data_IF_714787416275
#
_entry.id   IF_714787416275
#
_cell.length_a   1.000
_cell.length_b   1.000
_cell.length_c   1.000
_cell.angle_alpha   90.00
_cell.angle_beta   90.00
_cell.angle_gamma   90.00
#
_symmetry.space_group_name_H-M   'P 1'
#
loop_
_entity.id
_entity.type
_entity.pdbx_description
1 polymer ?
#
# COMPACT_ATOMS: atom_id res chain seq x y z
N UNK A 1 -2.96 -1.24 18.07
CA UNK A 1 -4.14 -0.26 16.77
C UNK A 1 -5.18 -1.50 16.75
N UNK A 2 -6.53 -0.50 16.45
CA UNK A 2 -7.99 -1.12 16.39
C UNK A 2 -7.47 -2.53 15.02
N UNK A 3 -6.71 -2.60 13.94
CA UNK A 3 -6.54 -3.39 12.78
C UNK A 3 -6.77 -5.05 12.53
N UNK A 4 -5.72 -5.06 14.57
CA UNK A 4 -5.54 -6.24 13.97
C UNK A 4 -6.84 -6.73 15.35
N UNK A 5 -7.67 -7.98 14.86
CA UNK A 5 -8.49 -8.24 15.21
C UNK A 5 -8.97 -9.65 14.54
N UNK A 6 -10.11 -10.37 15.33
CA UNK A 6 -10.69 -11.37 14.91
C UNK A 6 -11.52 -11.03 13.73
N UNK A 7 -10.85 -11.62 12.44
CA UNK A 7 -11.66 -11.73 11.07
C UNK A 7 -13.06 -11.89 11.23
N UNK A 8 -13.89 -11.19 10.54
CA UNK A 8 -15.31 -12.13 10.27
C UNK A 8 -15.35 -12.22 8.78
N UNK A 9 -16.52 -13.09 8.23
CA UNK A 9 -17.38 -13.34 7.01
C UNK A 9 -17.37 -11.58 6.60
N UNK A 10 -17.65 -10.81 7.41
CA UNK A 10 -18.38 -9.94 6.78
C UNK A 10 -17.19 -8.90 6.58
N UNK A 11 -17.51 -8.62 5.17
CA UNK A 11 -16.75 -7.32 4.89
C UNK A 11 -17.59 -6.00 4.26
N UNK A 12 -16.91 -4.60 4.15
CA UNK A 12 -17.49 -3.84 3.63
C UNK A 12 -16.30 -3.62 2.92
N UNK A 13 -17.18 -2.69 1.67
CA UNK A 13 -15.63 -2.24 0.20
C UNK A 13 -16.47 -0.65 0.12
N UNK A 14 -15.52 0.50 -0.24
CA UNK A 14 -15.59 1.52 -0.23
C UNK A 14 -15.02 2.13 -1.65
N UNK A 15 -14.77 2.75 -2.44
CA UNK A 15 -13.81 3.15 -3.51
C UNK A 15 -13.82 4.92 -3.90
N UNK A 16 -13.36 4.95 -4.86
CA UNK A 16 -13.10 6.64 -5.11
C UNK A 16 -11.70 6.88 -6.21
N UNK A 17 -11.97 7.59 -7.20
CA UNK A 17 -10.78 8.14 -8.14
C UNK A 17 -10.36 9.48 -7.95
N UNK A 18 -9.16 9.29 -7.96
CA UNK A 18 -7.73 10.50 -7.88
C UNK A 18 -7.50 10.81 -9.09
N UNK A 19 -7.71 12.32 -9.49
CA UNK A 19 -7.25 12.74 -10.28
C UNK A 19 -5.76 12.48 -10.99
N UNK A 20 -5.13 11.49 -11.54
CA UNK A 20 -3.85 10.99 -11.35
C UNK A 20 -2.68 11.90 -12.24
N UNK A 21 -3.31 13.12 -12.79
CA UNK A 21 -2.14 14.36 -12.99
C UNK A 21 -1.78 15.32 -11.64
N UNK A 22 -2.78 15.05 -10.68
CA UNK A 22 -2.16 15.74 -9.27
C UNK A 22 -1.41 14.82 -8.74
N UNK A 23 -1.86 13.33 -8.73
CA UNK A 23 -0.34 12.58 -8.03
C UNK A 23 0.59 12.89 -8.77
N UNK A 24 0.88 12.63 -10.60
CA UNK A 24 1.81 13.05 -11.19
C UNK A 24 2.66 14.03 -11.07
N UNK A 25 1.90 15.44 -10.07
CA UNK A 25 2.65 16.71 -10.13
C UNK A 25 3.21 16.22 -8.90
N UNK A 26 2.50 15.71 -7.33
CA UNK A 26 2.70 16.18 -6.23
C UNK A 26 4.74 15.36 -6.57
N UNK A 27 4.61 13.94 -7.29
CA UNK A 27 5.39 13.11 -7.05
C UNK A 27 6.73 13.57 -8.40
N UNK A 28 5.91 14.72 -9.24
CA UNK A 28 7.45 15.68 -9.52
C UNK A 28 8.61 16.15 -9.23
N UNK A 29 7.19 17.34 -8.35
CA UNK A 29 7.48 18.32 -7.70
C UNK A 29 8.71 17.71 -6.07
N UNK A 30 8.40 16.54 -5.59
CA UNK A 30 8.86 16.22 -4.67
C UNK A 30 9.66 15.25 -4.88
N UNK A 31 10.15 14.48 -5.81
CA UNK A 31 11.42 14.15 -6.51
C UNK A 31 11.02 12.17 -6.28
N UNK A 32 9.33 11.89 -5.97
CA UNK A 32 9.11 10.71 -5.61
C UNK A 32 8.48 10.31 -6.52
N UNK A 33 7.97 8.65 -6.43
CA UNK A 33 7.09 7.66 -6.99
C UNK A 33 6.11 7.77 -7.09
N UNK A 34 4.85 7.11 -7.56
CA UNK A 34 3.72 7.29 -7.78
C UNK A 34 3.23 5.85 -6.03
N UNK A 35 3.89 5.54 -5.87
CA UNK A 35 3.89 3.87 -4.92
C UNK A 35 4.00 5.00 -3.62
N UNK A 36 5.53 5.99 -3.73
CA UNK A 36 5.30 6.85 -2.59
C UNK A 36 4.18 7.78 -1.74
N UNK A 37 3.31 8.49 -2.95
CA UNK A 37 2.29 9.37 -3.03
C UNK A 37 1.09 8.42 -2.45
N UNK A 38 1.01 7.28 -3.26
CA UNK A 38 -0.32 5.86 -2.85
C UNK A 38 -0.49 5.87 -1.41
N UNK A 39 1.40 5.46 -0.84
CA UNK A 39 1.77 5.30 0.11
C UNK A 39 1.52 6.28 1.57
N UNK A 40 1.94 7.43 1.14
CA UNK A 40 1.56 8.61 2.19
C UNK A 40 0.24 9.30 2.06
N UNK A 41 -0.70 9.19 1.15
CA UNK A 41 -2.03 9.55 0.71
C UNK A 41 -3.12 8.43 1.89
N UNK A 42 -2.48 6.88 1.94
CA UNK A 42 -3.00 5.83 2.68
C UNK A 42 -2.83 6.26 4.64
N UNK A 43 -1.59 6.45 4.78
CA UNK A 43 -0.82 6.62 6.15
C UNK A 43 -1.57 8.06 6.17
N UNK A 44 -1.65 9.18 5.42
CA UNK A 44 -2.55 10.44 6.20
C UNK A 44 -4.46 9.80 6.36
N UNK A 45 -4.42 8.91 5.78
CA UNK A 45 -6.54 8.67 6.20
C UNK A 45 -6.34 8.15 7.70
N UNK A 46 -5.36 6.62 7.31
CA UNK A 46 -5.26 6.10 8.46
C UNK A 46 -4.62 6.38 9.87
N UNK A 47 -4.08 7.75 9.77
CA UNK A 47 -3.86 8.37 10.57
C UNK A 47 -5.13 9.44 11.27
N UNK A 48 -5.31 10.24 10.22
CA UNK A 48 -7.12 10.74 10.30
C UNK A 48 -7.96 9.94 11.36
N UNK A 49 -8.44 8.69 10.74
CA UNK A 49 -9.24 7.86 11.28
C UNK A 49 -8.73 7.40 12.62
N UNK A 50 -7.41 7.39 12.86
CA UNK A 50 -7.32 6.91 13.95
C UNK A 50 -7.51 7.27 15.06
N UNK A 51 -7.12 9.12 14.72
CA UNK A 51 -7.35 9.97 15.71
C UNK A 51 -8.86 10.45 15.55
N UNK A 52 -9.56 10.37 15.01
CA UNK A 52 -11.52 9.95 14.80
C UNK A 52 -11.81 9.28 15.88
N UNK A 53 -10.79 8.16 16.09
CA UNK A 53 -11.39 6.77 16.81
C UNK A 53 -10.87 6.80 18.11
N UNK A 54 -10.31 7.76 18.65
CA UNK A 54 -9.53 7.54 20.38
C UNK A 54 -8.16 6.95 20.23
N UNK A 55 -7.68 6.19 18.96
CA UNK A 55 -6.51 5.28 19.36
C UNK A 55 -5.78 6.32 18.71
N UNK A 56 -4.70 7.21 18.98
CA UNK A 56 -3.84 8.47 18.52
C UNK A 56 -2.43 7.76 18.40
N UNK A 57 -1.68 7.90 17.27
CA UNK A 57 -0.95 6.88 16.47
C UNK A 57 0.47 7.58 17.42
N UNK A 58 0.76 6.96 18.31
CA UNK A 58 1.96 6.39 19.39
C UNK A 58 3.33 6.56 18.17
N UNK A 59 2.95 5.53 17.73
CA UNK A 59 3.83 4.67 16.90
C UNK A 59 3.76 4.19 15.42
N UNK A 60 4.59 3.92 14.05
CA UNK A 60 4.28 3.49 13.61
C UNK A 60 3.64 1.87 12.81
N UNK A 61 2.70 2.29 12.37
CA UNK A 61 2.01 0.91 11.57
C UNK A 61 2.83 0.14 10.97
N UNK A 62 3.08 -1.26 10.52
CA UNK A 62 3.55 -1.94 9.87
C UNK A 62 2.42 -2.33 8.38
N UNK A 63 2.90 -1.82 7.02
CA UNK A 63 1.86 -2.64 6.24
C UNK A 63 2.73 -3.65 5.80
N UNK A 64 1.92 -4.17 4.88
CA UNK A 64 2.81 -4.86 3.66
C UNK A 64 2.68 -4.66 2.08
N UNK A 65 3.52 -4.76 1.60
CA UNK A 65 3.47 -4.05 -0.01
C UNK A 65 3.57 -5.26 -1.15
N UNK A 66 2.55 -5.94 -1.75
CA UNK A 66 2.92 -6.86 -2.56
C UNK A 66 3.93 -6.43 -3.93
N UNK A 67 5.09 -7.08 -3.73
CA UNK A 67 6.08 -7.39 -5.19
C UNK A 67 6.20 -8.04 -5.86
N UNK A 68 5.65 -8.02 -7.16
CA UNK A 68 6.32 -8.94 -7.82
C UNK A 68 7.90 -9.40 -8.07
N UNK A 69 8.40 -10.71 -7.87
CA UNK A 69 9.27 -10.84 -8.18
C UNK A 69 9.79 -11.50 -9.74
N UNK A 70 10.45 -10.75 -10.51
CA UNK A 70 10.52 -11.18 -11.42
C UNK A 70 12.21 -11.49 -11.54
N UNK A 71 12.59 -13.10 -12.02
CA UNK A 71 13.95 -13.18 -12.20
C UNK A 71 13.57 -13.61 -13.78
N UNK A 72 14.43 -12.91 -14.75
CA UNK A 72 14.29 -13.31 -15.99
C UNK A 72 14.53 -14.96 -16.55
N UNK A 73 14.61 -15.98 -15.38
CA UNK A 73 14.56 -17.20 -15.90
C UNK A 73 12.85 -18.22 -15.81
N UNK A 74 12.15 -16.87 -15.51
CA UNK A 74 10.46 -17.49 -14.94
C UNK A 74 9.57 -16.93 -15.90
N UNK A 75 9.76 -15.99 -16.96
CA UNK A 75 8.72 -15.80 -18.35
C UNK A 75 8.14 -17.09 -18.39
N UNK A 76 8.51 -18.56 -18.26
CA UNK A 76 8.28 -19.58 -18.90
C UNK A 76 7.59 -20.26 -17.93
N UNK A 77 7.42 -20.13 -17.13
CA UNK A 77 6.48 -20.64 -15.64
C UNK A 77 5.34 -20.08 -14.94
N UNK A 78 4.37 -20.30 -15.48
CA UNK A 78 2.86 -19.76 -14.52
C UNK A 78 3.07 -19.39 -12.99
N UNK A 79 4.47 -19.39 -12.45
CA UNK A 79 4.57 -19.17 -10.90
C UNK A 79 4.90 -17.23 -10.48
N UNK A 80 3.83 -17.32 -10.40
CA UNK A 80 3.69 -15.85 -10.01
C UNK A 80 4.04 -16.13 -8.43
N UNK A 81 5.26 -15.95 -7.82
CA UNK A 81 5.28 -15.78 -6.33
C UNK A 81 5.40 -14.28 -6.37
N UNK A 82 4.48 -13.86 -5.33
CA UNK A 82 4.19 -12.44 -5.12
C UNK A 82 4.98 -12.55 -3.26
N UNK A 83 6.06 -11.64 -3.41
CA UNK A 83 6.47 -11.54 -1.82
C UNK A 83 6.11 -10.66 -1.68
N UNK A 84 5.59 -10.41 -0.51
CA UNK A 84 5.23 -9.36 0.85
C UNK A 84 6.36 -8.51 1.52
N UNK A 85 6.65 -6.94 1.27
CA UNK A 85 7.76 -6.35 1.71
C UNK A 85 6.85 -5.47 2.84
N UNK A 86 7.40 -5.92 4.02
CA UNK A 86 7.10 -4.99 5.28
C UNK A 86 8.04 -3.85 4.88
N UNK A 87 6.86 -2.20 5.29
CA UNK A 87 6.85 -1.30 5.18
C UNK A 87 6.15 -0.59 6.49
N UNK A 88 6.89 0.66 7.04
CA UNK A 88 6.90 1.77 7.79
C UNK A 88 6.01 2.45 7.49
N UNK A 89 4.62 2.37 8.20
CA UNK A 89 3.81 3.66 7.60
C UNK A 89 3.99 4.58 8.58
N UNK A 90 4.55 6.06 8.51
CA UNK A 90 4.99 6.81 9.77
C UNK A 90 3.73 7.36 10.53
N UNK A 91 2.14 7.00 10.54
CA UNK A 91 1.20 7.59 11.25
C UNK A 91 1.75 8.83 12.00
N UNK A 92 2.54 8.14 13.43
CA UNK A 92 2.73 9.35 14.41
C UNK A 92 2.99 10.85 13.95
N UNK A 93 3.58 10.89 12.56
CA UNK A 93 3.78 12.46 11.58
C UNK A 93 2.67 12.93 11.77
N UNK A 94 3.16 13.64 12.07
CA UNK A 94 2.07 15.60 11.70
C UNK A 94 1.99 15.44 10.23
N UNK A 95 3.05 16.16 10.38
CA UNK A 95 3.60 17.36 8.63
C UNK A 95 3.27 15.82 7.77
N UNK A 96 2.62 16.46 6.86
CA UNK A 96 2.36 15.99 5.57
C UNK A 96 3.70 15.78 4.70
N UNK A 97 4.47 16.73 4.27
CA UNK A 97 5.77 16.61 3.79
C UNK A 97 6.82 15.58 4.10
N UNK A 98 7.08 16.00 5.56
CA UNK A 98 7.94 15.12 6.31
C UNK A 98 6.94 13.49 6.22
N UNK A 99 6.07 13.19 6.55
CA UNK A 99 5.46 12.00 6.33
C UNK A 99 5.53 11.08 5.38
N UNK A 100 5.97 12.00 4.11
CA UNK A 100 5.83 11.68 2.27
C UNK A 100 7.53 11.26 2.56
N UNK A 101 8.35 12.09 2.88
CA UNK A 101 9.74 11.46 3.10
C UNK A 101 10.22 10.77 3.27
N UNK A 102 9.43 10.54 4.95
CA UNK A 102 9.46 8.71 5.95
C UNK A 102 8.80 8.01 4.60
N UNK A 103 8.00 8.22 4.48
CA UNK A 103 7.23 7.12 3.04
C UNK A 103 8.23 6.82 2.54
N UNK A 104 8.69 7.12 1.57
CA UNK A 104 10.01 7.19 0.79
C UNK A 104 11.20 6.27 1.14
N UNK A 105 11.64 7.13 2.19
CA UNK A 105 12.48 6.29 2.94
C UNK A 105 12.77 5.00 3.54
N UNK A 106 11.29 4.27 3.83
CA UNK A 106 10.75 3.57 3.87
C UNK A 106 10.47 2.68 3.20
N UNK A 107 9.85 3.16 1.83
CA UNK A 107 10.20 2.37 0.22
C UNK A 107 11.40 1.87 0.00
N UNK A 108 12.51 2.85 -0.25
CA UNK A 108 13.33 3.04 -0.46
C UNK A 108 14.08 1.75 0.09
N UNK A 109 14.63 1.62 1.13
CA UNK A 109 15.03 0.97 1.99
C UNK A 109 14.53 -0.70 2.50
N UNK A 110 13.44 -0.69 1.82
CA UNK A 110 12.47 -2.12 2.20
C UNK A 110 13.25 -3.29 1.65
N UNK A 111 13.41 -2.65 0.35
CA UNK A 111 14.05 -4.05 -0.65
C UNK A 111 15.16 -4.49 -0.23
N UNK A 112 15.81 -3.55 0.61
CA UNK A 112 17.34 -3.63 0.87
C UNK A 112 17.48 -4.79 2.31
N UNK A 113 16.59 -4.71 2.83
CA UNK A 113 16.24 -4.87 4.16
C UNK A 113 15.81 -6.39 3.75
N UNK A 114 15.09 -6.93 2.74
CA UNK A 114 14.25 -8.11 3.05
C UNK A 114 15.64 -8.66 2.43
N UNK A 115 16.37 -8.57 1.49
CA UNK A 115 17.40 -9.13 0.78
C UNK A 115 18.35 -9.42 1.92
N UNK A 116 18.81 -9.29 2.69
CA UNK A 116 19.54 -8.70 3.87
C UNK A 116 18.91 -9.92 4.94
N UNK A 117 17.34 -10.25 5.00
CA UNK A 117 16.76 -11.03 6.07
C UNK A 117 17.04 -12.57 5.95
N UNK A 118 16.95 -13.46 6.73
CA UNK A 118 16.95 -14.63 6.60
C UNK A 118 16.27 -15.15 6.28
N UNK A 119 16.43 -16.06 5.20
CA UNK A 119 15.08 -16.77 4.37
C UNK A 119 14.09 -17.51 5.23
N UNK A 120 14.23 -17.70 6.48
CA UNK A 120 13.00 -17.95 7.32
C UNK A 120 12.16 -17.72 7.95
N UNK A 121 12.39 -15.72 7.79
CA UNK A 121 11.89 -14.74 8.13
C UNK A 121 10.97 -14.46 7.12
N UNK A 122 11.21 -14.83 5.95
CA UNK A 122 10.73 -15.17 4.46
C UNK A 122 9.73 -16.31 3.58
N UNK A 123 8.75 -16.10 5.38
CA UNK A 123 7.74 -16.94 4.14
C UNK A 123 7.34 -16.88 2.68
N UNK A 124 7.41 -17.01 1.97
CA UNK A 124 6.24 -17.43 0.51
C UNK A 124 4.88 -17.90 1.15
N UNK A 125 4.09 -17.16 1.81
CA UNK A 125 2.51 -17.50 2.15
C UNK A 125 1.59 -17.86 0.96
N UNK A 126 2.27 -18.30 -0.25
CA UNK A 126 1.92 -19.52 -1.26
C UNK A 126 2.53 -20.75 -1.38
N UNK A 127 4.03 -20.49 -0.86
CA UNK A 127 4.51 -22.01 -1.15
C UNK A 127 4.46 -22.85 0.31
N UNK A 128 4.11 -22.17 1.24
CA UNK A 128 3.54 -22.81 2.86
C UNK A 128 2.56 -23.65 2.77
N UNK A 129 1.56 -23.69 1.48
CA UNK A 129 0.36 -24.76 1.22
C UNK A 129 0.44 -25.44 0.90
N UNK A 130 0.63 -27.15 1.55
CA UNK A 130 0.06 -28.10 0.88
C UNK A 130 -0.71 -27.97 -0.15
N UNK A 131 -0.71 -28.74 -1.76
CA UNK A 131 -1.42 -28.14 -2.63
C UNK A 131 -2.97 -28.84 -2.14
N UNK A 132 -2.84 -29.68 -1.16
CA UNK A 132 -4.20 -30.32 -1.12
C UNK A 132 -5.23 -29.43 -0.44
N UNK A 133 -4.42 -27.96 0.18
CA UNK A 133 -4.99 -27.27 1.18
C UNK A 133 -5.47 -26.07 0.40
N UNK A 134 -5.18 -25.64 -0.98
CA UNK A 134 -5.76 -25.06 -2.00
C UNK A 134 -7.14 -24.55 -2.04
N UNK A 135 -7.74 -25.65 -2.07
CA UNK A 135 -9.11 -25.46 -2.23
C UNK A 135 -10.15 -24.83 -1.37
N UNK A 136 -11.35 -24.47 -1.01
CA UNK A 136 -12.32 -23.44 -0.75
C UNK A 136 -12.61 -24.06 0.66
N UNK A 137 -11.92 -25.50 1.14
CA UNK A 137 -12.05 -26.08 2.46
C UNK A 137 -11.77 -25.39 3.92
N UNK A 138 -10.33 -25.04 3.45
CA UNK A 138 -9.27 -24.05 4.64
C UNK A 138 -8.79 -23.39 5.21
N UNK A 139 -10.26 -22.79 5.52
CA UNK A 139 -10.35 -21.84 6.87
C UNK A 139 -9.70 -22.30 7.96
N UNK A 140 -9.86 -23.52 8.28
CA UNK A 140 -9.09 -23.77 9.65
C UNK A 140 -7.82 -24.16 9.60
N UNK A 141 -6.68 -24.78 8.89
CA UNK A 141 -5.32 -24.99 9.34
C UNK A 141 -4.75 -23.31 9.36
N UNK A 142 -4.85 -22.26 9.12
CA UNK A 142 -4.22 -21.30 8.77
C UNK A 142 -4.04 -20.60 10.37
N UNK A 143 -5.07 -20.55 11.06
CA UNK A 143 -5.17 -20.06 12.37
C UNK A 143 -4.08 -21.24 13.36
N UNK A 144 -3.90 -22.18 12.66
CA UNK A 144 -2.76 -23.23 13.58
C UNK A 144 -1.18 -23.11 13.66
N UNK A 145 -1.27 -21.81 12.30
CA UNK A 145 -0.12 -21.14 12.67
C UNK A 145 0.14 -19.87 13.32
N UNK A 146 -0.53 -19.77 14.55
CA UNK A 146 -0.30 -18.72 15.49
C UNK A 146 0.86 -18.54 15.68
N UNK A 147 1.50 -17.15 14.47
CA UNK A 147 2.54 -16.21 15.04
C UNK A 147 1.27 -15.23 16.06
N UNK A 148 1.50 -14.61 17.26
CA UNK A 148 1.14 -14.24 18.31
C UNK A 148 0.79 -12.94 18.23
N UNK A 149 0.78 -12.33 17.14
CA UNK A 149 0.57 -11.29 16.24
C UNK A 149 0.62 -11.27 14.66
N UNK A 150 -0.18 -10.57 13.90
CA UNK A 150 0.28 -10.36 12.66
C UNK A 150 1.24 -9.56 12.73
N UNK A 151 1.99 -9.91 11.54
CA UNK A 151 3.02 -9.35 11.23
C UNK A 151 3.25 -7.87 10.83
N UNK A 152 1.76 -7.49 10.03
CA UNK A 152 1.64 -6.67 9.55
C UNK A 152 0.49 -6.13 9.91
N UNK A 153 -0.31 -4.81 10.04
CA UNK A 153 -0.79 -3.99 10.73
C UNK A 153 -2.15 -4.25 9.37
N UNK A 154 -1.70 -4.10 7.96
CA UNK A 154 -2.34 -4.07 6.63
C UNK A 154 -1.96 -4.10 5.30
N UNK A 155 -2.64 -4.27 4.14
CA UNK A 155 -2.21 -4.29 3.24
C UNK A 155 -2.50 -2.91 2.48
N UNK A 156 -1.42 -2.34 1.78
CA UNK A 156 -1.52 -2.01 0.85
C UNK A 156 -0.35 -1.45 -0.59
N UNK A 157 -1.41 -1.80 -1.93
CA UNK A 157 -0.86 -2.22 -2.97
C UNK A 157 -1.32 -0.98 -4.14
N UNK A 158 -0.03 -0.93 -5.13
CA UNK A 158 -0.44 -0.16 -6.32
C UNK A 158 -0.17 -1.18 -7.30
N UNK A 159 -1.07 -0.94 -8.57
CA UNK A 159 -0.71 -1.06 -9.90
C UNK A 159 -0.70 -0.59 -10.55
N UNK A 160 0.15 -0.20 -12.24
CA UNK A 160 0.06 0.44 -13.62
C UNK A 160 -1.01 -0.28 -13.98
N UNK A 161 -2.10 0.29 -14.19
CA UNK A 161 -3.00 -0.25 -15.11
C UNK A 161 -3.04 -0.15 -16.40
N UNK A 162 -3.32 -0.80 -17.57
CA UNK A 162 -3.69 -0.88 -18.74
C UNK A 162 -3.53 0.62 -19.27
N UNK A 163 -2.28 1.31 -20.44
CA UNK A 163 -2.42 2.77 -20.91
C UNK A 163 -3.66 2.68 -22.09
N UNK A 164 -4.09 1.44 -22.45
CA UNK A 164 -5.43 2.02 -23.17
C UNK A 164 -6.91 2.16 -22.64
N UNK A 165 -7.83 2.26 -22.99
CA UNK A 165 -9.35 2.31 -22.75
C UNK A 165 -9.26 0.65 -22.66
N UNK A 166 -10.12 0.59 -21.84
CA UNK A 166 -10.54 -1.26 -21.85
C UNK A 166 -12.19 -1.07 -22.26
N UNK A 167 -12.86 -1.32 -23.04
CA UNK A 167 -14.01 -1.58 -23.35
C UNK A 167 -14.76 -3.21 -23.23
N UNK A 168 -15.97 -3.40 -23.01
CA UNK A 168 -16.66 -4.27 -22.71
C UNK A 168 -17.91 -4.17 -23.02
N UNK A 169 -18.01 -5.32 -23.69
CA UNK A 169 -19.26 -5.41 -25.05
C UNK A 169 -19.52 -3.97 -25.98
N UNK A 170 -18.64 -3.43 -26.16
CA UNK A 170 -18.15 -2.11 -26.75
C UNK A 170 -18.27 -0.81 -25.88
N UNK A 171 -18.82 -1.01 -24.37
CA UNK A 171 -18.78 -0.01 -23.94
C UNK A 171 -17.53 0.48 -23.08
N UNK A 172 -17.21 1.53 -23.15
CA UNK A 172 -15.87 1.94 -22.77
C UNK A 172 -16.01 1.58 -21.02
N UNK A 173 -15.04 1.00 -20.52
CA UNK A 173 -14.94 0.97 -18.80
C UNK A 173 -14.39 2.33 -18.32
N UNK A 174 -14.93 3.16 -17.53
CA UNK A 174 -14.60 4.44 -16.50
C UNK A 174 -13.91 4.24 -15.55
N UNK A 175 -13.40 3.07 -14.97
CA UNK A 175 -13.11 3.39 -13.83
C UNK A 175 -12.67 1.16 -13.71
N UNK A 176 -11.53 1.43 -12.79
CA UNK A 176 -10.91 -0.07 -12.22
C UNK A 176 -10.45 -0.16 -11.12
N UNK A 177 -11.34 -0.21 -10.25
CA UNK A 177 -11.41 0.12 -8.45
C UNK A 177 -11.09 -1.80 -8.37
N UNK A 178 -9.82 -1.52 -7.94
CA UNK A 178 -9.21 -2.96 -7.54
C UNK A 178 -9.53 -3.45 -6.18
N UNK A 179 -9.55 -4.94 -5.97
CA UNK A 179 -10.57 -5.32 -4.56
C UNK A 179 -9.28 -6.25 -4.15
N UNK A 180 -9.11 -6.30 -3.25
CA UNK A 180 -8.05 -7.60 -2.77
C UNK A 180 -8.65 -8.09 -1.41
N UNK A 181 -8.09 -9.73 -0.61
CA UNK A 181 -8.48 -10.09 0.33
C UNK A 181 -8.20 -9.21 1.80
N UNK A 182 -8.77 -9.26 2.43
CA UNK A 182 -8.47 -9.72 4.02
C UNK A 182 -9.17 -10.38 5.04
N UNK A 183 -7.43 -10.85 5.41
CA UNK A 183 -7.67 -12.04 6.58
C UNK A 183 -6.84 -11.55 7.89
N UNK A 184 -6.87 -12.44 8.79
CA UNK A 184 -6.62 -12.30 10.08
C UNK A 184 -4.49 -11.80 10.36
N UNK A 185 -4.10 -12.57 8.89
CA UNK A 185 -3.06 -12.69 8.74
C UNK A 185 -2.30 -10.79 8.48
N UNK A 186 -3.47 -10.48 7.63
CA UNK A 186 -3.10 -9.04 7.18
C UNK A 186 -3.79 -7.78 7.23
N UNK A 187 -4.47 -7.95 8.66
CA UNK A 187 -4.94 -6.84 9.63
C UNK A 187 -6.34 -7.04 8.53
N UNK A 188 -7.29 -6.32 9.32
CA UNK A 188 -8.74 -5.67 9.07
C UNK A 188 -8.69 -4.74 7.87
N UNK A 189 -8.32 -4.23 7.22
CA UNK A 189 -7.80 -3.48 6.45
C UNK A 189 -7.08 -3.59 5.08
N UNK A 190 -8.08 -3.76 3.93
CA UNK A 190 -6.47 -4.01 2.63
C UNK A 190 -6.66 -2.53 1.85
N UNK A 191 -6.05 -1.86 1.15
CA UNK A 191 -6.13 -0.71 0.51
C UNK A 191 -5.29 -1.29 -0.92
N UNK A 192 -6.18 -1.00 -2.18
CA UNK A 192 -5.49 -1.14 -3.37
C UNK A 192 -5.72 0.06 -4.20
N UNK A 193 -4.71 0.39 -4.95
CA UNK A 193 -4.94 0.97 -6.03
C UNK A 193 -4.17 0.81 -7.17
N UNK A 194 -4.93 1.30 -8.37
CA UNK A 194 -4.99 0.94 -9.85
C UNK A 194 -4.73 2.49 -10.53
N UNK A 195 -3.72 2.67 -11.50
CA UNK A 195 -3.47 4.02 -12.70
C UNK A 195 -4.52 3.45 -14.04
N UNK A 196 -5.26 4.10 -14.23
CA UNK A 196 -6.26 3.71 -15.17
C UNK A 196 -7.03 4.73 -15.93
N UNK A 197 -6.66 5.24 -17.10
CA UNK A 197 -6.17 6.46 -17.93
C UNK A 197 -6.50 7.45 -17.42
N UNK A 198 -6.84 8.51 -16.99
CA UNK A 198 -6.73 9.83 -16.03
C UNK A 198 -6.56 9.68 -14.62
N UNK A 199 -6.82 8.87 -14.23
CA UNK A 199 -7.28 8.27 -12.54
C UNK A 199 -6.21 7.74 -12.24
N UNK A 200 -6.13 7.44 -10.66
CA UNK A 200 -5.75 6.67 -9.95
C UNK A 200 -7.30 6.27 -9.11
N UNK A 201 -7.65 4.88 -9.67
CA UNK A 201 -8.49 3.94 -9.01
C UNK A 201 -8.37 3.73 -7.46
N UNK A 202 -9.35 3.62 -6.58
CA UNK A 202 -8.65 3.25 -5.35
C UNK A 202 -9.69 2.56 -4.39
N UNK A 203 -9.80 1.02 -4.64
CA UNK A 203 -10.28 0.26 -3.72
C UNK A 203 -9.96 -0.05 -1.89
N UNK A 204 -10.75 -0.14 -1.38
CA UNK A 204 -10.47 0.21 0.82
C UNK A 204 -11.36 -1.33 0.80
N UNK A 205 -11.37 -2.24 1.08
CA UNK A 205 -11.70 -3.55 1.66
C UNK A 205 -11.54 -3.17 3.34
N UNK A 206 -12.42 -3.53 3.90
CA UNK A 206 -12.46 -3.95 5.31
C UNK A 206 -13.36 -5.15 6.23
N UNK A 207 -12.22 -5.51 7.42
CA UNK A 207 -13.51 -6.09 8.38
C UNK A 207 -14.59 -5.56 8.54
N UNK A 208 -15.89 -5.58 8.64
CA UNK A 208 -17.26 -4.75 9.01
C UNK A 208 -16.95 -4.11 10.33
N UNK A 209 -16.29 -5.63 11.25
CA UNK A 209 -16.25 -5.05 12.81
C UNK A 209 -15.19 -4.24 13.65
N UNK A 210 -13.85 -4.46 12.22
CA UNK A 210 -12.99 -3.45 12.59
C UNK A 210 -12.65 -2.27 12.30
N UNK A 211 -13.53 -2.10 10.85
CA UNK A 211 -13.76 -0.34 10.67
C UNK A 211 -14.80 -0.64 9.64
N UNK A 212 -15.83 -0.02 10.37
CA UNK A 212 -17.16 0.26 10.00
C UNK A 212 -17.34 1.12 9.28
N UNK A 213 -17.11 1.94 8.94
CA UNK A 213 -16.80 3.57 8.53
C UNK A 213 -16.10 3.67 7.60
N UNK A 214 -16.03 2.83 6.46
CA UNK A 214 -14.69 2.66 5.27
C UNK A 214 -14.66 3.93 4.30
N UNK A 215 -16.05 4.20 4.04
CA UNK A 215 -16.39 5.72 3.19
C UNK A 215 -15.35 6.87 4.05
N UNK A 216 -15.67 7.00 4.87
CA UNK A 216 -15.42 8.37 5.42
C UNK A 216 -13.71 8.11 5.64
N UNK A 217 -13.07 6.68 5.51
CA UNK A 217 -11.48 6.68 4.98
C UNK A 217 -11.49 7.02 3.79
N UNK A 218 -12.06 6.66 2.93
CA UNK A 218 -12.06 6.65 1.20
C UNK A 218 -12.50 7.94 0.79
N UNK A 219 -13.45 8.85 1.40
CA UNK A 219 -13.87 10.29 1.17
C UNK A 219 -12.33 11.29 1.69
N UNK A 220 -11.85 11.03 2.43
CA UNK A 220 -10.52 11.51 3.04
C UNK A 220 -9.69 11.86 2.08
N UNK A 221 -9.48 10.76 1.16
CA UNK A 221 -8.00 10.69 -0.06
C UNK A 221 -8.17 11.89 -0.75
N UNK A 222 -9.13 13.17 -0.91
CA UNK A 222 -9.05 13.61 -2.26
C UNK A 222 -8.43 15.13 -1.25
N UNK A 223 -9.18 14.65 0.31
CA UNK A 223 -8.34 16.33 0.99
C UNK A 223 -6.95 15.81 1.41
N UNK A 224 -6.41 14.32 1.70
CA UNK A 224 -5.04 13.80 1.90
C UNK A 224 -4.23 14.79 0.70
N UNK A 225 -4.66 14.52 -0.76
CA UNK A 225 -3.66 14.50 -2.01
C UNK A 225 -3.99 16.67 -2.23
N UNK A 226 -5.10 17.07 -1.87
CA UNK A 226 -5.20 18.16 -1.53
C UNK A 226 -3.55 19.29 -0.94
N UNK A 227 -3.69 17.98 0.45
CA UNK A 227 -2.43 18.65 1.55
C UNK A 227 -0.79 18.71 1.21
N UNK A 228 -1.07 17.22 0.06
CA UNK A 228 0.47 16.87 -0.49
C UNK A 228 0.49 17.80 -1.42
N UNK A 229 -0.23 18.16 -2.47
CA UNK A 229 -0.24 19.11 -3.44
C UNK A 229 -0.29 20.77 -3.08
N UNK A 230 -0.62 21.06 -1.80
CA UNK A 230 -0.11 22.45 -0.86
C UNK A 230 1.28 22.38 -0.53
N UNK A 231 1.88 21.47 -0.23
CA UNK A 231 3.37 21.31 -0.24
C UNK A 231 4.20 21.28 -1.01
N UNK A 232 3.73 21.18 -2.38
CA UNK A 232 4.74 21.03 -3.55
C UNK A 232 4.73 23.09 -3.71
N UNK A 233 3.44 23.52 -3.51
CA UNK A 233 4.16 25.19 -3.15
C UNK A 233 5.30 25.55 -2.48
N UNK A 234 6.07 24.88 -1.69
CA UNK A 234 6.96 25.13 -0.81
C UNK A 234 8.02 24.51 -0.74
N UNK A 235 8.38 24.21 -2.26
CA UNK A 235 9.43 23.09 -2.61
C UNK A 235 10.64 23.44 -2.08
N UNK A 236 11.32 23.94 -0.64
CA UNK A 236 12.91 23.84 -0.57
C UNK A 236 13.00 22.79 0.22
N UNK A 237 12.51 21.90 0.50
CA UNK A 237 12.44 20.64 1.55
C UNK A 237 13.13 19.70 1.11
N UNK A 238 12.88 19.20 0.00
CA UNK A 238 13.05 17.60 -0.24
C UNK A 238 14.18 17.26 -1.70
N UNK A 239 15.22 18.54 -2.50
CA UNK A 239 15.99 18.06 -3.23
C UNK A 239 17.07 17.18 -2.14
N UNK A 240 17.52 16.57 -2.43
CA UNK A 240 18.56 15.56 -2.66
C UNK A 240 19.30 16.52 -2.61
N UNK A 241 20.61 16.36 -1.64
CA UNK A 241 22.18 17.37 -1.91
C UNK A 241 22.69 16.99 -2.72
N UNK A 242 22.85 17.98 -3.87
CA UNK A 242 23.23 17.66 -5.36
C UNK A 242 24.90 16.71 -4.57
N UNK A 243 25.58 15.57 -5.24
CA UNK A 243 26.35 15.55 -5.06
C UNK A 243 27.98 16.38 -5.17
N UNK A 244 28.88 16.71 -4.00
CA UNK A 244 29.42 17.66 -4.36
C UNK A 244 30.24 17.55 -6.11
N UNK A 245 30.76 18.58 -6.69
CA UNK A 245 31.54 18.12 -8.35
C UNK A 245 32.86 17.68 -7.62
N UNK A 246 33.03 16.14 -8.20
CA UNK A 246 34.35 15.95 -8.03
C UNK A 246 35.09 16.94 -9.03
N UNK A 247 36.22 16.98 -9.00
CA UNK A 247 37.17 18.22 -9.93
C UNK A 247 37.21 17.48 -10.86
N UNK A 248 37.47 17.35 -12.28
CA UNK A 248 38.18 16.62 -13.47
C UNK A 248 39.99 17.22 -13.06
N UNK A 249 40.26 16.55 -12.47
CA UNK A 249 41.74 16.18 -12.24
C UNK A 249 42.49 16.17 -14.08
N UNK A 250 43.49 17.05 -14.44
CA UNK A 250 44.21 17.17 -15.50
C UNK A 250 45.41 16.25 -15.56
#
# INVERSE_FOLDING_TARGET
>A
TPFPGPDTARRRFAFTSLPLGEVDAVRTALGCTVDDVVTALCTTVLRRWLIDHDAPPNTALAAAMPIARRTDAQFAAADHRLSLLPIALPINEADPARRLHKVHTSLTAAPQRFRAAPATLVRDVGAALPRALRGPISRTPLRALTLPTPPVNLIISHAAGPARPLYTAGIEVTGNFPVSAVSDMTGGITIAAMSYGRHLDVGIITCRNLVPDVWDVTGQLHQALSELTACTRNVRYLRPARPPHRPMSR
#
